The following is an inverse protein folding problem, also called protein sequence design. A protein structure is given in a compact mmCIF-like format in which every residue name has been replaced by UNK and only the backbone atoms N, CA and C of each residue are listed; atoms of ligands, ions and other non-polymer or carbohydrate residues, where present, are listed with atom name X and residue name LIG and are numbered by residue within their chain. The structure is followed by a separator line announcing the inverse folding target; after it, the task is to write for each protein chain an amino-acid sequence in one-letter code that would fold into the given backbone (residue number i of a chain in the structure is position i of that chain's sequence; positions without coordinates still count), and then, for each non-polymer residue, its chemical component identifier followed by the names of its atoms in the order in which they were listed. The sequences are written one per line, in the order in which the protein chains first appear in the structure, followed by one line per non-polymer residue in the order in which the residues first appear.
data_IF_416778488458
#
_entry.id   IF_416778488458
#
_cell.length_a   1.000
_cell.length_b   1.000
_cell.length_c   1.000
_cell.angle_alpha   90.00
_cell.angle_beta   90.00
_cell.angle_gamma   90.00
#
_symmetry.space_group_name_H-M   'P 1'
#
loop_
_entity.id
_entity.type
_entity.pdbx_description
1 polymer ?
#
# COMPACT_ATOMS: atom_id res chain seq x y z
N UNK A 1 -48.78 -23.79 37.45
CA UNK A 1 -47.50 -24.35 36.27
C UNK A 1 -47.24 -22.94 35.06
N UNK A 2 -48.31 -22.52 34.78
CA UNK A 2 -48.07 -21.40 33.46
C UNK A 2 -47.31 -20.01 33.74
N UNK A 3 -47.43 -19.58 35.43
CA UNK A 3 -46.11 -18.41 35.19
C UNK A 3 -44.77 -18.82 35.54
N UNK A 4 -44.23 -20.35 35.43
CA UNK A 4 -42.97 -20.62 35.71
C UNK A 4 -42.66 -20.49 34.50
N UNK A 5 -43.42 -21.06 33.40
CA UNK A 5 -43.01 -21.32 32.57
C UNK A 5 -42.53 -19.99 31.50
N UNK A 6 -43.51 -19.07 31.76
CA UNK A 6 -43.22 -17.66 31.20
C UNK A 6 -42.18 -16.99 31.39
N UNK A 7 -41.99 -16.68 32.68
CA UNK A 7 -40.78 -16.56 33.48
C UNK A 7 -39.57 -17.61 32.81
N UNK A 8 -39.35 -18.34 33.06
CA UNK A 8 -38.42 -19.35 32.50
C UNK A 8 -37.99 -18.91 30.17
N UNK A 9 -38.91 -18.55 30.08
CA UNK A 9 -39.02 -18.03 28.30
C UNK A 9 -38.46 -16.65 28.30
N UNK A 10 -38.66 -15.57 29.63
CA UNK A 10 -38.33 -14.75 29.27
C UNK A 10 -36.92 -14.21 29.28
N UNK A 11 -36.20 -15.38 30.52
CA UNK A 11 -34.78 -15.33 30.96
C UNK A 11 -34.20 -15.42 29.75
N UNK A 12 -34.81 -16.47 29.30
CA UNK A 12 -33.97 -16.89 28.18
C UNK A 12 -33.95 -16.32 26.32
N UNK A 13 -35.44 -15.47 26.64
CA UNK A 13 -34.88 -14.37 25.20
C UNK A 13 -34.13 -13.26 25.97
N UNK A 14 -34.13 -13.19 27.15
CA UNK A 14 -33.48 -11.51 27.28
C UNK A 14 -31.66 -12.46 27.58
N UNK A 15 -31.31 -13.60 27.76
CA UNK A 15 -29.72 -13.67 28.06
C UNK A 15 -29.53 -14.45 25.79
N UNK A 16 -30.57 -14.88 25.38
CA UNK A 16 -30.05 -14.55 24.13
C UNK A 16 -30.31 -13.50 23.31
N UNK A 17 -30.78 -12.40 23.81
CA UNK A 17 -30.76 -11.20 23.12
C UNK A 17 -29.33 -9.87 23.60
N UNK A 18 -29.04 -10.06 24.53
CA UNK A 18 -27.42 -10.49 25.40
C UNK A 18 -26.54 -10.78 24.51
N UNK A 19 -26.42 -12.04 23.98
CA UNK A 19 -25.59 -12.74 23.51
C UNK A 19 -25.59 -12.73 21.94
N UNK A 20 -26.72 -11.79 21.03
CA UNK A 20 -27.07 -11.36 19.72
C UNK A 20 -26.30 -10.02 19.71
N UNK A 21 -26.58 -9.05 20.92
CA UNK A 21 -25.80 -7.26 20.84
C UNK A 21 -24.49 -8.13 21.09
N UNK A 22 -24.06 -8.86 22.06
CA UNK A 22 -22.24 -8.75 22.35
C UNK A 22 -21.95 -9.31 20.87
N UNK A 23 -22.51 -10.34 20.07
CA UNK A 23 -21.84 -10.75 19.17
C UNK A 23 -21.70 -9.43 17.69
N UNK A 24 -21.98 -8.83 17.99
CA UNK A 24 -22.88 -7.73 16.85
C UNK A 24 -21.64 -6.90 16.97
N UNK A 25 -21.56 -6.32 18.65
CA UNK A 25 -20.21 -5.49 19.22
C UNK A 25 -18.69 -6.12 18.88
N UNK A 26 -19.08 -7.51 18.68
CA UNK A 26 -17.45 -8.25 18.38
C UNK A 26 -17.19 -7.81 16.71
N UNK A 27 -18.67 -8.19 16.07
CA UNK A 27 -18.32 -8.07 15.23
C UNK A 27 -17.79 -6.80 14.19
N UNK A 28 -18.53 -5.56 14.88
CA UNK A 28 -18.61 -3.99 14.42
C UNK A 28 -16.88 -3.84 14.92
N UNK A 29 -16.44 -4.15 16.17
CA UNK A 29 -14.93 -3.94 16.67
C UNK A 29 -13.83 -4.47 15.68
N UNK A 30 -14.26 -6.04 15.18
CA UNK A 30 -13.65 -6.21 13.94
C UNK A 30 -13.54 -5.98 13.01
N UNK A 31 -14.72 -5.38 12.35
CA UNK A 31 -14.69 -4.77 11.19
C UNK A 31 -13.88 -3.05 11.00
N UNK A 32 -14.26 -2.67 12.44
CA UNK A 32 -13.58 -1.38 12.28
C UNK A 32 -11.89 -1.50 12.45
N UNK A 33 -11.54 -2.73 13.62
CA UNK A 33 -10.24 -2.53 13.48
C UNK A 33 -9.42 -3.27 12.23
N UNK A 34 -10.26 -4.30 11.55
CA UNK A 34 -9.86 -3.93 9.96
C UNK A 34 -9.63 -2.85 9.35
N UNK A 35 -11.02 -2.31 8.86
CA UNK A 35 -10.51 -0.76 8.24
C UNK A 35 -9.89 0.26 8.67
N UNK A 36 -9.65 -0.25 10.41
CA UNK A 36 -7.83 0.90 11.03
C UNK A 36 -6.48 0.23 10.37
N UNK A 37 -6.30 -1.17 10.43
CA UNK A 37 -5.28 -1.76 9.96
C UNK A 37 -5.35 -1.45 8.43
N UNK A 38 -6.32 -1.74 7.61
CA UNK A 38 -6.27 -0.91 6.31
C UNK A 38 -5.73 0.19 5.94
N UNK A 39 -6.04 1.07 6.50
CA UNK A 39 -6.08 2.48 6.65
C UNK A 39 -4.58 2.84 7.16
N UNK A 40 -4.30 2.46 8.30
CA UNK A 40 -2.82 2.56 9.20
C UNK A 40 -1.73 2.11 8.18
N UNK A 41 -2.11 0.49 7.49
CA UNK A 41 -1.21 -0.27 6.99
C UNK A 41 -0.50 0.62 5.76
N UNK A 42 0.73 1.07 6.12
CA UNK A 42 1.24 1.33 4.61
C UNK A 42 1.47 0.28 3.62
N UNK A 43 1.32 0.27 2.51
CA UNK A 43 1.48 -0.45 1.22
C UNK A 43 2.67 -1.03 1.71
N UNK A 44 2.32 -2.83 1.54
CA UNK A 44 3.70 -3.18 2.16
C UNK A 44 4.48 -3.37 0.57
N UNK A 45 5.15 -2.73 -0.14
CA UNK A 45 6.36 -2.42 -0.67
C UNK A 45 6.84 -3.90 -0.42
N UNK A 46 7.04 -4.92 -1.32
CA UNK A 46 8.08 -5.67 -1.28
C UNK A 46 9.50 -5.03 -1.32
N UNK A 47 10.11 -5.72 0.24
CA UNK A 47 11.43 -4.87 0.47
C UNK A 47 12.52 -5.62 0.18
N UNK A 48 12.41 -6.04 -1.56
CA UNK A 48 13.43 -7.04 -1.64
C UNK A 48 14.39 -6.24 -2.03
N UNK A 49 15.79 -6.82 -1.55
CA UNK A 49 16.87 -6.30 -2.35
C UNK A 49 17.16 -6.94 -3.56
N UNK A 50 16.38 -6.36 -4.91
CA UNK A 50 16.82 -5.95 -5.96
C UNK A 50 17.49 -5.56 -6.63
N UNK A 51 18.53 -5.14 -7.15
CA UNK A 51 19.46 -4.85 -7.59
C UNK A 51 18.78 -4.45 -8.80
N UNK A 52 18.92 -2.72 -9.48
CA UNK A 52 18.18 -2.39 -10.36
C UNK A 52 18.53 -3.27 -11.89
N UNK A 53 18.04 -3.54 -12.62
CA UNK A 53 18.40 -3.98 -14.17
C UNK A 53 19.10 -2.07 -14.44
N UNK A 54 19.69 -2.86 -15.60
CA UNK A 54 20.98 -1.36 -16.57
C UNK A 54 19.31 -0.43 -16.96
N UNK A 55 18.45 -1.29 -17.94
CA UNK A 55 17.26 -0.20 -18.29
C UNK A 55 16.05 -0.09 -17.69
N UNK A 56 16.12 -0.51 -15.57
CA UNK A 56 15.12 -0.07 -15.06
C UNK A 56 15.11 1.43 -14.27
N UNK A 57 14.37 2.06 -14.32
CA UNK A 57 14.30 3.47 -13.79
C UNK A 57 14.46 3.26 -12.49
N UNK A 58 15.45 4.13 -12.01
CA UNK A 58 15.91 4.91 -11.20
C UNK A 58 15.56 6.05 -10.29
N UNK A 59 15.02 6.44 -9.26
CA UNK A 59 14.96 7.70 -8.66
C UNK A 59 15.56 7.65 -7.52
N UNK A 60 16.33 8.37 -6.99
CA UNK A 60 17.04 8.96 -6.04
C UNK A 60 16.45 10.25 -5.01
N UNK A 61 16.04 10.10 -3.70
CA UNK A 61 15.44 11.05 -2.69
C UNK A 61 16.62 11.90 -2.11
N UNK A 62 17.35 13.18 -2.24
CA UNK A 62 17.86 13.36 -1.65
C UNK A 62 17.69 14.41 -0.98
N UNK A 63 18.46 15.32 0.26
CA UNK A 63 17.87 16.82 0.66
C UNK A 63 17.67 17.66 0.14
N UNK A 64 17.82 18.01 -1.59
CA UNK A 64 17.73 19.01 -2.83
C UNK A 64 17.23 18.63 -3.94
N UNK A 65 16.16 17.58 -3.30
CA UNK A 65 15.07 16.60 -4.21
C UNK A 65 15.06 15.79 -4.44
N UNK A 66 14.91 15.58 -5.99
CA UNK A 66 14.46 14.12 -6.37
C UNK A 66 15.68 14.02 -7.73
N UNK A 67 16.06 12.89 -7.81
CA UNK A 67 17.03 13.00 -9.05
C UNK A 67 16.83 11.80 -9.83
N UNK A 68 17.19 11.20 -11.25
CA UNK A 68 17.68 10.07 -12.31
C UNK A 68 18.96 9.59 -11.51
N UNK A 69 19.20 7.94 -11.22
CA UNK A 69 20.21 7.84 -11.37
C UNK A 69 19.89 6.74 -12.45
N UNK A 70 21.46 6.25 -12.71
CA UNK A 70 21.16 4.51 -13.13
C UNK A 70 21.63 3.56 -12.20
N UNK A 71 21.81 3.63 -11.08
CA UNK A 71 22.55 2.44 -10.25
C UNK A 71 21.91 2.66 -8.85
N UNK A 72 21.06 3.56 -8.17
CA UNK A 72 21.17 4.13 -7.01
C UNK A 72 22.03 4.40 -5.73
N UNK A 73 23.25 4.41 -6.62
CA UNK A 73 24.16 5.47 -5.86
C UNK A 73 24.19 6.58 -6.17
N UNK A 74 24.28 7.32 -6.89
CA UNK A 74 24.48 8.32 -7.70
C UNK A 74 23.56 9.37 -8.30
N UNK A 75 23.39 10.27 -8.19
CA UNK A 75 22.09 11.46 -8.42
C UNK A 75 23.17 11.48 -10.40
N UNK A 76 22.39 11.02 -11.37
CA UNK A 76 22.93 11.65 -12.63
C UNK A 76 22.43 12.93 -13.11
N UNK A 77 21.40 13.34 -13.06
CA UNK A 77 20.57 14.58 -13.16
C UNK A 77 19.33 14.48 -11.92
N UNK A 78 19.03 16.11 -11.54
CA UNK A 78 17.80 16.42 -10.79
C UNK A 78 16.64 16.16 -11.79
N UNK A 79 15.29 16.29 -11.30
CA UNK A 79 14.08 15.80 -11.52
C UNK A 79 13.51 17.46 -11.41
N UNK A 80 12.53 17.73 -12.87
CA UNK A 80 12.06 19.42 -12.48
C UNK A 80 10.58 18.28 -12.00
N UNK A 81 9.72 19.80 -11.94
CA UNK A 81 8.73 19.38 -11.09
C UNK A 81 7.78 18.61 -12.31
N UNK A 82 6.81 18.07 -11.63
CA UNK A 82 6.19 16.50 -12.53
C UNK A 82 6.75 15.78 -13.84
N UNK A 83 7.93 15.94 -13.50
CA UNK A 83 8.89 14.53 -14.43
C UNK A 83 8.84 13.60 -13.90
N UNK A 84 8.67 12.96 -12.63
CA UNK A 84 8.47 12.10 -11.74
C UNK A 84 7.05 11.48 -12.82
N UNK A 85 5.75 12.15 -12.62
CA UNK A 85 4.75 11.44 -13.06
C UNK A 85 4.66 10.99 -14.66
N UNK A 86 5.44 11.85 -14.99
CA UNK A 86 5.64 11.55 -16.98
C UNK A 86 6.15 10.41 -16.81
N UNK A 87 7.30 10.21 -16.12
CA UNK A 87 8.56 9.12 -16.39
C UNK A 87 7.18 7.78 -16.02
N UNK A 88 7.01 7.96 -14.88
CA UNK A 88 5.90 6.90 -14.08
C UNK A 88 5.21 6.31 -14.97
N UNK A 89 4.33 7.17 -16.31
CA UNK A 89 3.02 6.99 -16.75
C UNK A 89 3.98 6.08 -17.93
N UNK A 90 5.33 6.60 -18.04
CA UNK A 90 5.96 6.00 -19.55
C UNK A 90 6.20 4.63 -19.45
N UNK A 91 6.25 4.48 -17.89
CA UNK A 91 6.66 3.06 -17.70
C UNK A 91 4.96 1.79 -18.31
N UNK A 92 3.94 2.28 -18.77
CA UNK A 92 2.64 1.61 -18.78
C UNK A 92 3.19 1.06 -19.90
N UNK A 93 4.10 1.54 -20.84
CA UNK A 93 4.20 0.85 -21.84
C UNK A 93 5.34 -0.21 -21.88
N UNK A 94 5.98 -0.07 -20.89
CA UNK A 94 7.55 -0.44 -20.85
C UNK A 94 7.43 -1.91 -19.67
N UNK A 95 6.66 -3.26 -20.20
CA UNK A 95 6.38 -3.96 -18.65
C UNK A 95 7.70 -4.56 -18.61
N UNK A 96 8.42 -4.73 -19.35
CA UNK A 96 9.54 -5.25 -18.82
C UNK A 96 10.80 -4.35 -17.89
N UNK A 97 10.58 -3.13 -17.75
CA UNK A 97 11.13 -1.79 -16.70
C UNK A 97 10.92 -1.78 -15.50
N UNK A 98 11.40 -2.14 -14.42
CA UNK A 98 11.02 -1.47 -13.30
C UNK A 98 10.91 -0.17 -12.87
N UNK A 99 10.71 0.29 -11.32
CA UNK A 99 10.39 1.25 -10.70
C UNK A 99 11.45 0.89 -9.84
N UNK A 100 12.72 1.89 -9.38
CA UNK A 100 13.38 1.63 -8.13
C UNK A 100 13.37 3.07 -7.25
N UNK A 101 13.03 3.27 -6.06
CA UNK A 101 12.83 4.40 -5.30
C UNK A 101 13.82 4.09 -4.12
N UNK A 102 15.09 5.17 -4.12
CA UNK A 102 16.00 5.24 -3.15
C UNK A 102 15.82 6.71 -2.56
N UNK A 103 15.79 5.97 -1.11
CA UNK A 103 15.97 7.05 -0.25
C UNK A 103 17.16 7.55 0.47
N UNK A 104 18.01 8.23 -0.16
CA UNK A 104 19.28 8.78 0.34
C UNK A 104 19.50 9.84 1.13
N UNK A 105 17.93 10.62 1.43
CA UNK A 105 17.82 11.79 2.04
C UNK A 105 16.26 12.73 1.09
N UNK A 106 15.93 13.49 2.45
CA UNK A 106 15.13 14.34 2.65
C UNK A 106 13.66 13.75 2.63
N UNK A 107 12.88 13.91 2.45
CA UNK A 107 11.15 13.32 2.51
C UNK A 107 10.60 12.12 2.12
N UNK A 108 10.97 11.01 3.28
CA UNK A 108 10.00 9.59 2.66
C UNK A 108 8.80 9.80 2.73
N UNK A 109 7.91 10.41 3.20
CA UNK A 109 6.91 10.96 2.65
C UNK A 109 6.30 10.95 1.39
N UNK A 110 7.27 11.72 0.52
CA UNK A 110 6.70 11.96 -0.38
C UNK A 110 7.69 11.19 -1.01
N UNK A 111 8.80 10.26 -0.76
CA UNK A 111 8.68 8.99 -1.99
C UNK A 111 8.03 8.07 -1.58
N UNK A 112 6.81 7.93 -0.26
CA UNK A 112 5.65 6.81 -0.49
C UNK A 112 4.57 7.27 -1.00
N UNK A 113 4.58 8.75 -1.20
CA UNK A 113 2.98 8.91 -2.20
C UNK A 113 4.23 8.75 -3.35
N UNK A 114 4.94 8.82 -3.71
CA UNK A 114 5.25 8.78 -5.06
C UNK A 114 5.06 7.24 -5.25
N UNK A 115 5.72 6.65 -4.24
CA UNK A 115 5.64 4.71 -4.77
C UNK A 115 4.14 4.75 -4.52
N UNK A 116 3.38 5.06 -4.19
CA UNK A 116 1.84 4.77 -4.35
C UNK A 116 1.09 5.34 -4.79
N UNK A 117 1.42 6.32 -5.73
CA UNK A 117 0.64 6.50 -7.34
C UNK A 117 1.70 5.90 -8.02
N UNK A 118 2.84 5.59 -8.52
CA UNK A 118 3.07 4.61 -9.11
C UNK A 118 2.85 3.21 -9.45
N UNK A 119 2.25 2.27 -7.86
CA UNK A 119 2.19 1.49 -7.74
C UNK A 119 0.44 1.21 -8.06
N UNK A 120 -0.18 2.06 -7.51
CA UNK A 120 -1.83 2.35 -8.16
C UNK A 120 -1.91 2.55 -9.92
N UNK A 121 -1.02 3.16 -10.34
CA UNK A 121 -0.94 3.36 -12.30
C UNK A 121 -0.50 2.23 -12.40
N UNK A 122 0.55 1.22 -12.07
CA UNK A 122 1.04 -0.51 -12.54
C UNK A 122 0.18 -1.23 -11.74
N UNK A 123 -0.57 -0.89 -11.12
CA UNK A 123 -1.21 -2.02 -10.66
C UNK A 123 -2.60 -2.53 -11.62
N UNK A 124 -2.98 -2.25 -12.73
CA UNK A 124 -3.99 -2.57 -14.07
C UNK A 124 -3.16 -2.89 -15.03
N UNK A 125 -4.09 -4.30 -15.62
CA UNK A 125 -3.43 -5.00 -16.67
C UNK A 125 -4.98 -5.68 -17.46
N UNK A 126 -5.13 -5.75 -18.35
CA UNK A 126 -6.08 -6.08 -19.09
C UNK A 126 -6.18 -7.31 -19.27
N UNK A 127 -5.15 -8.29 -18.88
CA UNK A 127 -4.99 -9.44 -19.45
C UNK A 127 -4.67 -10.59 -19.18
N UNK A 128 -4.53 -10.48 -17.51
CA UNK A 128 -4.82 -11.75 -16.68
C UNK A 128 -2.78 -11.88 -16.29
N UNK A 129 -1.91 -11.83 -17.62
CA UNK A 129 -0.74 -12.51 -17.27
C UNK A 129 0.21 -10.85 -16.52
N UNK A 130 0.99 -11.61 -15.42
CA UNK A 130 2.38 -11.26 -14.76
C UNK A 130 3.17 -10.54 -15.31
N UNK A 131 2.56 -9.13 -16.65
CA UNK A 131 3.78 -7.91 -16.64
C UNK A 131 3.41 -6.64 -16.68
N UNK A 132 3.61 -6.49 -15.27
CA UNK A 132 3.15 -5.07 -14.64
C UNK A 132 4.75 -4.44 -14.42
N UNK A 133 5.22 -3.49 -14.94
CA UNK A 133 6.70 -2.72 -13.64
C UNK A 133 6.63 -2.72 -12.26
N UNK A 134 7.72 -3.85 -11.60
CA UNK A 134 7.24 -3.28 -10.34
C UNK A 134 8.19 -2.07 -9.91
N UNK A 135 7.22 -1.83 -8.54
CA UNK A 135 8.04 -0.26 -8.23
C UNK A 135 8.51 -0.85 -6.57
N UNK A 136 9.78 -0.83 -6.55
CA UNK A 136 10.71 -1.40 -5.34
C UNK A 136 11.32 -0.16 -4.99
N UNK A 137 11.15 -0.07 -3.45
CA UNK A 137 11.14 0.95 -2.47
C UNK A 137 12.40 0.94 -1.62
N UNK A 138 13.78 1.59 -1.75
CA UNK A 138 14.82 1.32 -0.99
C UNK A 138 15.27 2.38 0.10
N UNK A 139 14.96 1.86 1.60
CA UNK A 139 15.14 2.79 2.49
C UNK A 139 16.18 1.97 3.29
N UNK A 140 17.41 2.85 3.49
CA UNK A 140 18.12 2.62 3.89
C UNK A 140 19.21 3.69 5.12
#
# INVERSE_FOLDING_TARGET
MAGRFLRQAMIEAEEHDVSKELFLGIMMLMLTLGIMILNVAQPVWRVYHHEPNPDDLVIIYTSKGQGFSQNGKSVARMLKEGEFRRLATELISQPDRNLHLYLRGGSRERMVNDAAYADSLLSTAPTGKKVRPAVFVHLW
#
